data_IF_760269445489
#
_entry.id   IF_760269445489
#
_cell.length_a   1.000
_cell.length_b   1.000
_cell.length_c   1.000
_cell.angle_alpha   90.00
_cell.angle_beta   90.00
_cell.angle_gamma   90.00
#
_symmetry.space_group_name_H-M   'P 1'
#
loop_
_entity.id
_entity.type
_entity.pdbx_description
1 polymer ?
#
# COMPACT_ATOMS: atom_id res chain seq x y z
N UNK A 1 -7.60 -8.06 17.68
CA UNK A 1 -7.09 -8.87 17.38
C UNK A 1 -5.80 -7.94 16.17
N UNK A 2 -4.64 -8.65 16.15
CA UNK A 2 -3.68 -7.97 15.31
C UNK A 2 -3.55 -8.44 14.10
N UNK A 3 -3.75 -7.80 12.84
CA UNK A 3 -3.71 -8.43 11.72
C UNK A 3 -2.22 -8.84 10.92
N UNK A 4 -1.44 -7.02 11.41
CA UNK A 4 0.04 -7.26 11.02
C UNK A 4 0.79 -6.72 12.31
N UNK A 5 2.09 -7.07 12.36
CA UNK A 5 2.73 -6.46 13.29
C UNK A 5 4.34 -6.43 13.06
N UNK A 6 4.61 -5.49 13.41
CA UNK A 6 6.36 -5.73 13.34
C UNK A 6 6.74 -5.43 14.87
N UNK A 7 8.03 -5.62 15.38
CA UNK A 7 8.65 -5.33 16.93
C UNK A 7 10.32 -5.62 16.84
N UNK A 8 10.43 -4.10 16.89
CA UNK A 8 12.03 -3.80 16.97
C UNK A 8 12.40 -4.31 15.43
N UNK A 9 12.15 -3.67 14.64
CA UNK A 9 12.06 -4.06 13.21
C UNK A 9 13.53 -3.11 12.87
N UNK A 10 14.67 -3.75 12.52
CA UNK A 10 16.02 -3.59 12.01
C UNK A 10 16.42 -3.87 10.76
N UNK A 11 16.77 -2.87 9.42
CA UNK A 11 16.89 -3.10 8.06
C UNK A 11 18.26 -2.31 8.00
N UNK A 12 18.96 -3.26 7.72
CA UNK A 12 20.56 -2.84 7.41
C UNK A 12 20.80 -3.08 5.57
N UNK A 13 21.13 -1.99 4.77
CA UNK A 13 21.81 -2.28 3.51
C UNK A 13 23.01 -1.28 3.30
N UNK A 14 23.78 -2.37 2.39
CA UNK A 14 25.38 -1.47 2.48
C UNK A 14 25.72 -0.70 3.94
N UNK A 15 25.94 -1.30 4.79
CA UNK A 15 26.35 -0.94 6.22
C UNK A 15 25.69 0.64 6.39
N UNK A 16 24.44 0.92 5.90
CA UNK A 16 23.32 2.04 6.32
C UNK A 16 22.44 1.25 6.95
N UNK A 17 22.17 2.09 7.70
CA UNK A 17 20.56 1.71 8.90
C UNK A 17 19.63 2.55 8.39
N UNK A 18 18.36 1.47 7.77
CA UNK A 18 17.13 2.16 6.62
C UNK A 18 15.86 1.74 7.55
N UNK A 19 16.15 0.85 8.68
CA UNK A 19 14.83 1.40 10.03
C UNK A 19 15.62 0.44 10.55
N UNK A 20 15.51 1.58 12.09
CA UNK A 20 16.11 1.15 13.33
C UNK A 20 15.45 1.27 14.57
N UNK A 21 15.13 -0.39 14.92
CA UNK A 21 14.19 -0.05 16.25
C UNK A 21 12.85 0.06 16.25
N UNK A 22 12.01 -0.08 15.04
CA UNK A 22 10.51 0.38 14.20
C UNK A 22 9.63 -1.38 14.91
N UNK A 23 8.63 -0.38 15.81
CA UNK A 23 7.37 -0.90 16.08
C UNK A 23 5.88 -0.75 15.84
N UNK A 24 5.50 -1.04 15.51
CA UNK A 24 3.61 -1.33 15.28
C UNK A 24 3.18 -2.33 14.75
N UNK A 25 1.78 -1.75 14.99
CA UNK A 25 0.50 -2.90 14.62
C UNK A 25 -0.61 -2.57 13.80
N UNK A 26 -1.23 -3.78 12.78
CA UNK A 26 -2.26 -3.26 11.88
C UNK A 26 -3.27 -4.00 12.42
N UNK A 27 -4.68 -3.08 12.74
CA UNK A 27 -5.83 -3.64 13.10
C UNK A 27 -6.78 -4.48 11.78
N UNK A 28 -7.56 -5.13 11.73
CA UNK A 28 -8.09 -5.67 10.49
C UNK A 28 -9.72 -4.67 10.27
N UNK A 29 -9.16 -4.42 9.09
CA UNK A 29 -10.15 -3.28 8.53
C UNK A 29 -9.48 -2.24 8.45
N UNK A 30 -8.21 -1.47 8.97
CA UNK A 30 -8.13 -0.13 9.14
C UNK A 30 -7.56 0.28 7.80
N UNK A 31 -7.35 1.16 7.54
CA UNK A 31 -6.50 2.21 6.81
C UNK A 31 -4.86 2.90 7.37
N UNK A 32 -3.92 2.32 7.68
CA UNK A 32 -3.09 3.24 8.09
C UNK A 32 -1.89 3.09 6.64
N UNK A 33 -1.40 4.64 7.24
CA UNK A 33 -0.87 5.38 6.04
C UNK A 33 0.48 6.05 6.50
N UNK A 34 1.62 5.09 6.14
CA UNK A 34 3.36 5.71 6.30
C UNK A 34 3.70 6.66 5.43
N UNK A 35 4.25 8.28 6.43
CA UNK A 35 4.55 8.93 5.67
C UNK A 35 5.68 9.62 5.80
N UNK A 36 6.49 10.58 5.16
CA UNK A 36 7.59 11.13 5.79
C UNK A 36 8.85 11.40 4.57
N UNK A 37 9.63 12.36 4.93
CA UNK A 37 10.79 12.29 3.58
C UNK A 37 11.02 11.20 2.86
N UNK A 38 12.03 11.70 1.51
CA UNK A 38 12.12 10.91 0.82
C UNK A 38 13.40 10.18 1.29
N UNK A 39 13.78 8.84 1.33
CA UNK A 39 14.95 8.23 1.94
C UNK A 39 14.65 7.99 3.58
N UNK A 40 13.20 8.04 4.06
CA UNK A 40 13.03 7.50 5.16
C UNK A 40 12.96 6.17 5.99
N UNK A 41 12.84 5.46 4.43
CA UNK A 41 12.68 3.90 4.74
C UNK A 41 11.23 3.72 4.78
N UNK A 42 10.51 4.06 3.78
CA UNK A 42 8.31 4.11 3.93
C UNK A 42 8.97 2.82 2.94
N UNK A 43 8.92 2.22 1.80
CA UNK A 43 8.80 1.55 0.91
C UNK A 43 9.82 0.37 2.11
N UNK A 44 10.63 0.41 2.29
CA UNK A 44 11.38 -0.71 3.10
C UNK A 44 10.36 -1.27 4.23
N UNK A 45 9.83 -0.46 5.23
CA UNK A 45 9.04 -0.75 6.54
C UNK A 45 7.82 -1.34 5.07
N UNK A 46 7.35 -1.12 4.41
CA UNK A 46 6.64 -1.44 3.67
C UNK A 46 6.55 -3.30 3.35
N UNK A 47 7.73 -2.82 2.69
CA UNK A 47 8.40 -4.44 2.07
C UNK A 47 8.67 -5.68 2.93
N UNK A 48 8.93 -4.92 4.13
CA UNK A 48 9.40 -5.68 5.63
C UNK A 48 7.58 -6.45 5.97
N UNK A 49 6.76 -5.31 6.18
CA UNK A 49 5.56 -5.81 6.76
C UNK A 49 4.44 -6.60 5.99
N UNK A 50 4.79 -6.55 4.55
CA UNK A 50 4.41 -7.50 3.58
C UNK A 50 5.04 -8.94 3.01
N UNK A 51 6.45 -9.06 4.17
CA UNK A 51 7.21 -10.22 4.34
C UNK A 51 8.10 -10.36 2.78
N UNK A 52 8.32 -9.50 1.88
CA UNK A 52 9.21 -9.23 0.97
C UNK A 52 10.46 -8.93 1.25
N UNK A 53 10.55 -8.71 2.45
CA UNK A 53 12.19 -8.11 2.70
C UNK A 53 12.62 -8.60 4.15
N UNK A 54 13.46 -9.56 4.50
CA UNK A 54 14.71 -9.67 5.73
C UNK A 54 14.48 -8.72 6.77
N UNK A 55 14.34 -8.41 8.21
CA UNK A 55 14.69 -7.67 8.76
C UNK A 55 15.26 -8.39 9.99
N UNK A 56 16.39 -7.87 11.15
CA UNK A 56 16.11 -8.16 12.11
C UNK A 56 14.77 -7.78 13.59
N UNK A 57 14.58 -8.24 13.93
CA UNK A 57 12.68 -8.03 15.12
C UNK A 57 11.97 -9.28 14.63
N UNK A 58 10.49 -8.56 14.85
CA UNK A 58 9.52 -9.62 14.40
C UNK A 58 8.68 -9.17 13.81
N UNK A 59 8.23 -9.87 12.59
CA UNK A 59 7.19 -9.75 11.36
C UNK A 59 5.96 -10.91 11.81
N UNK A 60 4.57 -9.88 11.90
CA UNK A 60 3.68 -11.09 12.06
C UNK A 60 2.45 -10.83 10.91
N UNK A 61 2.65 -11.86 10.71
CA UNK A 61 0.58 -11.59 9.66
C UNK A 61 -0.08 -12.36 10.29
N UNK A 62 -1.33 -11.89 10.35
CA UNK A 62 -2.42 -12.64 11.15
C UNK A 62 -1.76 -13.76 12.19
N UNK A 63 -0.83 -13.13 12.70
CA UNK A 63 -1.06 -13.67 14.23
C UNK A 63 0.70 -15.15 13.93
N UNK A 64 1.13 -14.85 12.56
CA UNK A 64 2.00 -16.04 12.36
C UNK A 64 3.24 -15.43 11.98
N UNK A 65 4.43 -15.86 12.57
CA UNK A 65 5.69 -15.42 11.84
C UNK A 65 5.82 -15.15 10.93
N UNK A 66 6.51 -14.48 10.02
CA UNK A 66 6.52 -14.30 8.33
C UNK A 66 7.69 -14.95 8.45
N UNK A 67 8.80 -15.01 9.33
CA UNK A 67 9.87 -15.64 8.33
C UNK A 67 9.58 -17.03 8.56
N UNK A 68 8.64 -18.01 9.17
CA UNK A 68 7.94 -19.21 9.13
C UNK A 68 7.35 -19.56 8.12
N UNK A 69 6.64 -18.45 7.07
CA UNK A 69 5.78 -18.95 6.30
C UNK A 69 6.59 -18.80 4.77
N UNK A 70 6.23 -19.75 3.99
CA UNK A 70 6.42 -20.01 2.42
C UNK A 70 6.09 -18.51 1.73
N UNK A 71 6.61 -18.27 0.49
CA UNK A 71 5.98 -17.10 -0.21
C UNK A 71 4.71 -17.44 -0.43
N UNK A 72 4.52 -18.30 -0.73
CA UNK A 72 2.45 -18.48 -1.38
C UNK A 72 1.70 -18.58 -0.05
N UNK A 73 2.22 -18.94 1.37
CA UNK A 73 1.39 -18.60 2.61
C UNK A 73 1.42 -17.21 2.52
N UNK A 74 2.46 -16.51 2.85
CA UNK A 74 2.25 -15.10 2.74
C UNK A 74 1.60 -14.71 1.46
N UNK A 75 2.31 -14.60 0.44
CA UNK A 75 0.79 -14.24 -1.12
C UNK A 75 -0.94 -14.45 -0.90
N UNK A 76 -1.03 -15.34 0.24
CA UNK A 76 -2.67 -15.83 0.14
C UNK A 76 -3.09 -14.74 1.04
N UNK A 77 -2.29 -14.28 2.56
CA UNK A 77 -2.53 -13.48 3.55
C UNK A 77 -2.42 -12.13 3.10
N UNK A 78 -1.50 -11.78 2.00
CA UNK A 78 -1.03 -10.01 2.17
C UNK A 78 -0.94 -10.21 0.31
N UNK A 79 -1.47 -9.02 -0.25
CA UNK A 79 -1.09 -8.50 -1.57
C UNK A 79 -0.55 -7.16 -1.38
N UNK A 80 0.64 -6.77 -2.66
CA UNK A 80 1.20 -6.39 -2.39
C UNK A 80 1.75 -4.97 -3.89
N UNK A 81 1.38 -4.06 -4.05
CA UNK A 81 1.26 -3.37 -5.04
C UNK A 81 2.45 -2.38 -5.28
N UNK A 82 3.64 -2.85 -5.72
CA UNK A 82 5.20 -1.70 -5.83
C UNK A 82 4.79 -0.25 -6.39
N UNK A 83 5.28 0.54 -6.26
CA UNK A 83 5.33 2.24 -6.82
C UNK A 83 5.53 1.47 -7.81
N UNK A 84 6.25 0.82 -8.46
CA UNK A 84 6.49 0.94 -10.20
C UNK A 84 6.24 -0.65 -10.71
N UNK A 85 5.30 -0.57 -10.67
CA UNK A 85 4.89 -2.54 -11.25
C UNK A 85 5.66 -2.72 -12.38
N UNK A 86 5.97 -3.59 -12.45
CA UNK A 86 6.75 -4.16 -14.28
C UNK A 86 5.35 -4.55 -14.75
N UNK A 87 5.15 -3.88 -16.04
CA UNK A 87 4.31 -3.91 -17.13
C UNK A 87 4.69 -5.00 -18.36
N UNK A 88 4.42 -6.44 -18.16
CA UNK A 88 4.71 -7.66 -19.40
C UNK A 88 4.13 -6.85 -20.55
N UNK A 89 5.13 -6.78 -21.70
CA UNK A 89 5.15 -6.12 -23.11
C UNK A 89 4.02 -7.50 -23.44
N UNK A 90 3.03 -6.71 -24.11
CA UNK A 90 1.79 -7.58 -24.87
C UNK A 90 0.82 -8.41 -24.10
N UNK A 91 0.95 -7.66 -22.80
CA UNK A 91 -0.14 -8.97 -22.08
C UNK A 91 -1.62 -8.15 -22.15
N UNK A 92 -2.60 -9.11 -21.66
CA UNK A 92 -3.87 -8.42 -21.66
C UNK A 92 -4.38 -7.86 -20.20
N UNK A 93 -5.13 -6.55 -20.20
CA UNK A 93 -6.12 -6.57 -18.74
C UNK A 93 -6.16 -7.58 -18.02
N UNK A 94 -7.17 -9.00 -18.73
CA UNK A 94 -7.38 -10.24 -18.09
C UNK A 94 -6.50 -10.73 -17.77
N UNK A 95 -5.29 -11.22 -18.41
CA UNK A 95 -4.31 -12.04 -18.33
C UNK A 95 -3.39 -11.38 -17.12
N UNK A 96 -3.27 -10.01 -17.19
CA UNK A 96 -2.45 -9.41 -16.09
C UNK A 96 -2.74 -9.60 -14.65
N UNK A 97 -4.34 -9.08 -14.53
CA UNK A 97 -5.06 -9.83 -13.33
C UNK A 97 -5.53 -11.07 -12.93
N UNK A 98 -5.49 -11.88 -13.85
CA UNK A 98 -5.47 -13.14 -13.47
C UNK A 98 -4.37 -13.86 -12.69
N UNK A 99 -2.57 -13.08 -12.94
CA UNK A 99 -1.90 -13.38 -12.11
C UNK A 99 -2.01 -13.27 -10.67
N UNK A 100 -3.33 -12.36 -9.98
CA UNK A 100 -3.34 -12.56 -9.02
C UNK A 100 -4.09 -13.57 -8.25
N UNK A 101 -4.36 -14.52 -8.91
CA UNK A 101 -4.28 -16.01 -8.87
C UNK A 101 -3.51 -16.79 -8.52
N UNK A 102 -2.34 -16.64 -9.22
CA UNK A 102 -1.20 -17.62 -8.97
C UNK A 102 -0.88 -18.30 -7.71
N UNK A 103 -0.95 -17.49 -6.06
CA UNK A 103 -1.50 -17.82 -4.95
C UNK A 103 -2.03 -19.21 -4.71
N UNK A 104 -3.37 -19.02 -5.46
CA UNK A 104 -4.19 -20.05 -5.13
C UNK A 104 -4.52 -21.84 -6.00
N UNK A 105 -3.48 -21.50 -7.14
CA UNK A 105 -3.18 -22.59 -7.71
C UNK A 105 -2.51 -23.58 -7.03
N UNK A 106 -2.51 -24.83 -7.46
CA UNK A 106 -1.41 -26.33 -7.07
C UNK A 106 -0.30 -25.86 -7.88
N UNK A 107 0.95 -26.68 -7.65
CA UNK A 107 2.05 -26.55 -7.79
C UNK A 107 2.23 -26.77 -9.30
N UNK A 108 1.31 -27.47 -9.79
CA UNK A 108 1.12 -28.12 -11.13
C UNK A 108 0.01 -27.92 -11.89
N UNK A 109 -1.18 -26.83 -11.29
CA UNK A 109 -2.72 -26.04 -11.33
C UNK A 109 -2.33 -25.29 -12.40
N UNK A 110 -3.39 -25.04 -13.55
CA UNK A 110 -3.60 -24.09 -14.12
C UNK A 110 -5.08 -23.70 -13.90
N UNK A 111 -5.20 -22.25 -14.63
CA UNK A 111 -6.37 -21.35 -14.06
C UNK A 111 -7.45 -22.22 -14.23
N UNK A 112 -8.55 -22.02 -13.30
CA UNK A 112 -10.33 -22.70 -12.90
C UNK A 112 -10.70 -21.68 -13.59
N UNK A 113 -12.33 -22.47 -13.46
CA UNK A 113 -13.26 -21.61 -13.68
C UNK A 113 -13.44 -20.67 -12.81
N UNK A 114 -13.63 -20.88 -11.46
CA UNK A 114 -13.66 -20.28 -10.25
C UNK A 114 -12.17 -18.76 -10.41
N UNK A 115 -11.25 -18.97 -10.79
CA UNK A 115 -10.01 -18.26 -10.75
C UNK A 115 -10.69 -17.35 -12.05
N UNK A 116 -11.39 -17.70 -13.11
CA UNK A 116 -12.09 -16.52 -14.46
C UNK A 116 -12.69 -15.49 -13.95
N UNK A 117 -13.78 -16.36 -12.71
CA UNK A 117 -15.24 -16.02 -12.31
C UNK A 117 -14.99 -14.83 -11.25
N UNK A 118 -13.60 -15.11 -10.25
CA UNK A 118 -12.96 -14.08 -9.63
C UNK A 118 -12.24 -12.59 -10.52
N UNK A 119 -12.01 -12.71 -11.34
CA UNK A 119 -11.44 -11.93 -12.46
C UNK A 119 -11.91 -11.06 -13.16
N UNK A 120 -13.18 -11.68 -13.58
CA UNK A 120 -14.52 -11.05 -14.27
C UNK A 120 -15.50 -10.27 -13.18
N UNK A 121 -15.32 -10.29 -11.79
CA UNK A 121 -15.85 -9.91 -10.94
C UNK A 121 -15.01 -8.43 -10.76
N UNK A 122 -13.83 -8.91 -10.49
CA UNK A 122 -12.88 -7.74 -10.05
C UNK A 122 -12.57 -6.61 -11.35
N UNK A 123 -12.55 -7.11 -12.45
CA UNK A 123 -12.25 -6.40 -13.71
C UNK A 123 -13.65 -5.39 -14.26
N UNK A 124 -15.20 -6.35 -13.29
CA UNK A 124 -16.37 -5.54 -13.55
C UNK A 124 -15.77 -4.14 -12.55
N UNK A 125 -15.77 -4.87 -11.16
CA UNK A 125 -15.65 -3.72 -9.99
C UNK A 125 -14.81 -2.63 -10.37
N UNK A 126 -13.76 -2.94 -11.27
CA UNK A 126 -12.97 -1.62 -11.52
C UNK A 126 -12.77 -0.44 -12.59
N UNK A 127 -14.07 -1.07 -12.92
CA UNK A 127 -14.70 -0.21 -14.36
C UNK A 127 -13.56 -0.69 -15.59
N UNK A 128 -13.03 -1.81 -15.82
CA UNK A 128 -12.13 -2.38 -16.54
C UNK A 128 -12.60 -3.23 -18.05
N UNK A 129 -13.64 -3.26 -17.73
CA UNK A 129 -14.84 -4.47 -18.52
C UNK A 129 -14.97 -4.27 -20.13
N UNK A 130 -14.65 -2.92 -20.33
CA UNK A 130 -14.20 -2.22 -21.93
C UNK A 130 -12.79 -2.25 -21.91
N UNK A 131 -11.75 -2.99 -21.01
CA UNK A 131 -10.60 -3.03 -21.51
C UNK A 131 -9.95 -4.38 -21.46
N UNK A 132 -10.97 -5.05 -21.05
CA UNK A 132 -10.47 -6.21 -20.86
C UNK A 132 -9.53 -7.13 -21.60
N UNK A 133 -9.54 -7.36 -22.61
CA UNK A 133 -8.72 -7.66 -24.12
C UNK A 133 -7.55 -7.26 -24.41
N UNK A 134 -7.68 -5.31 -24.27
CA UNK A 134 -6.46 -4.66 -24.90
C UNK A 134 -5.14 -5.20 -23.93
N UNK A 135 -4.35 -4.86 -24.47
CA UNK A 135 -2.74 -5.00 -23.67
C UNK A 135 -2.39 -3.80 -22.93
N UNK A 136 -1.62 -3.95 -21.70
CA UNK A 136 -1.63 -3.03 -20.55
C UNK A 136 -0.43 -1.86 -21.62
N UNK A 137 0.33 -2.30 -22.36
CA UNK A 137 1.23 -1.05 -23.09
C UNK A 137 0.16 -0.04 -23.33
N UNK A 138 -1.15 -0.14 -23.84
CA UNK A 138 -1.65 0.35 -24.68
C UNK A 138 -2.77 1.55 -23.67
N UNK A 139 -2.50 0.98 -22.56
CA UNK A 139 -3.45 1.86 -21.10
C UNK A 139 -3.19 3.13 -21.24
N UNK A 140 -4.01 4.24 -20.79
CA UNK A 140 -3.69 5.50 -20.07
C UNK A 140 -2.92 5.15 -18.55
N UNK A 141 -2.79 6.09 -18.06
CA UNK A 141 -1.97 5.81 -16.16
C UNK A 141 -2.70 5.72 -15.40
N UNK A 142 -3.88 6.33 -15.70
CA UNK A 142 -4.91 5.93 -14.85
C UNK A 142 -5.55 4.63 -14.76
N UNK A 143 -5.81 4.37 -16.49
CA UNK A 143 -6.28 2.65 -16.35
C UNK A 143 -5.22 2.01 -15.73
N UNK A 144 -3.89 1.92 -16.01
CA UNK A 144 -2.87 1.21 -15.83
C UNK A 144 -3.16 1.03 -14.37
N UNK A 145 -2.75 2.04 -14.20
CA UNK A 145 -2.91 1.94 -12.25
C UNK A 145 -4.29 1.02 -11.38
N UNK A 146 -5.34 0.94 -12.14
CA UNK A 146 -6.47 0.23 -12.24
C UNK A 146 -6.39 -1.57 -11.91
N UNK A 147 -5.33 -1.79 -13.46
CA UNK A 147 -5.42 -2.65 -13.45
C UNK A 147 -4.25 -3.35 -12.72
N UNK A 148 -2.95 -2.66 -12.45
CA UNK A 148 -2.44 -2.74 -11.06
C UNK A 148 -3.57 -3.46 -9.51
N UNK A 149 -4.28 -2.51 -9.74
CA UNK A 149 -4.95 -2.46 -8.22
C UNK A 149 -6.24 -3.76 -8.67
N UNK A 150 -6.56 -4.24 -9.64
CA UNK A 150 -7.39 -5.02 -10.39
C UNK A 150 -6.50 -7.04 -9.64
N UNK A 151 -5.08 -6.60 -9.78
CA UNK A 151 -4.40 -8.10 -10.20
C UNK A 151 -4.38 -8.25 -8.70
N UNK A 152 -4.23 -6.88 -7.68
CA UNK A 152 -3.97 -7.05 -6.12
C UNK A 152 -5.12 -7.58 -5.67
N UNK A 153 -6.31 -7.12 -5.77
CA UNK A 153 -7.49 -7.19 -5.33
C UNK A 153 -7.82 -8.99 -5.70
N UNK A 154 -7.91 -9.66 -7.41
CA UNK A 154 -8.01 -10.80 -7.42
C UNK A 154 -7.40 -11.67 -6.63
N UNK A 155 -6.32 -11.11 -6.20
CA UNK A 155 -5.55 -12.49 -4.84
C UNK A 155 -6.60 -12.50 -3.78
N UNK A 156 -7.16 -11.48 -3.49
CA UNK A 156 -8.08 -12.52 -2.58
C UNK A 156 -7.68 -12.10 -0.93
N UNK A 157 -6.71 -11.38 -0.39
CA UNK A 157 -6.66 -11.47 0.55
C UNK A 157 -6.99 -10.41 1.44
N UNK A 158 -7.00 -10.36 2.94
CA UNK A 158 -7.53 -9.82 4.15
C UNK A 158 -6.65 -7.95 4.16
N UNK A 159 -5.31 -8.46 3.83
CA UNK A 159 -4.49 -7.17 3.75
C UNK A 159 -3.83 -6.47 1.98
N UNK A 160 -4.03 -5.59 2.01
CA UNK A 160 -2.81 -5.06 0.78
C UNK A 160 -2.12 -4.03 1.60
N UNK A 161 -1.14 -4.08 0.38
CA UNK A 161 0.00 -3.11 0.88
C UNK A 161 0.56 -2.04 -0.29
N UNK A 162 -0.05 -0.82 -0.23
CA UNK A 162 0.18 0.01 -1.53
C UNK A 162 1.57 0.70 -1.65
N UNK A 163 2.58 0.77 -2.15
CA UNK A 163 3.74 1.60 -2.50
C UNK A 163 3.78 2.91 -3.23
N UNK A 164 3.10 3.64 -3.09
CA UNK A 164 2.63 5.23 -3.25
C UNK A 164 2.12 5.29 -4.61
N UNK A 165 1.08 4.61 -4.53
CA UNK A 165 -0.07 3.98 -5.92
C UNK A 165 -0.74 5.45 -6.32
N UNK A 166 -0.09 6.61 -5.86
CA UNK A 166 -0.89 7.64 -6.30
C UNK A 166 0.20 8.52 -7.16
N UNK A 167 1.07 8.12 -6.73
CA UNK A 167 2.37 9.02 -7.68
C UNK A 167 2.27 8.93 -8.83
N UNK A 168 2.99 10.30 -9.62
CA UNK A 168 2.60 10.33 -10.80
C UNK A 168 1.57 10.58 -11.60
N UNK A 169 0.03 10.47 -10.82
CA UNK A 169 -1.11 11.11 -11.01
C UNK A 169 -1.25 12.18 -11.09
N UNK A 170 -2.26 13.15 -11.79
CA UNK A 170 -2.65 13.96 -11.64
C UNK A 170 -3.72 13.57 -10.09
N UNK A 171 -4.43 15.60 -10.21
CA UNK A 171 -5.31 15.40 -8.83
C UNK A 171 -6.62 14.73 -8.67
N UNK A 172 -7.01 14.64 -10.20
CA UNK A 172 -8.36 14.04 -10.69
C UNK A 172 -8.11 12.31 -10.41
N UNK A 173 -7.31 12.04 -10.71
CA UNK A 173 -6.64 10.63 -11.17
C UNK A 173 -6.32 9.81 -9.69
N UNK A 174 -5.69 10.77 -9.17
CA UNK A 174 -5.44 10.28 -7.37
C UNK A 174 -6.49 10.14 -6.56
N UNK A 175 -7.25 10.96 -6.43
CA UNK A 175 -8.76 10.89 -5.73
C UNK A 175 -9.63 10.25 -6.51
N UNK A 176 -9.81 9.80 -7.31
CA UNK A 176 -10.38 8.48 -7.69
C UNK A 176 -9.33 6.94 -7.75
N UNK A 177 -7.95 7.32 -7.60
CA UNK A 177 -7.97 5.77 -7.19
C UNK A 177 -8.05 5.35 -5.61
N UNK A 178 -8.12 6.78 -5.06
CA UNK A 178 -8.23 6.68 -3.65
C UNK A 178 -9.72 6.50 -3.13
N UNK A 179 -10.79 6.72 -3.48
CA UNK A 179 -11.66 6.42 -3.23
C UNK A 179 -12.01 5.22 -3.71
N UNK A 180 -11.82 4.79 -4.77
CA UNK A 180 -11.59 3.24 -4.89
C UNK A 180 -11.53 2.32 -4.33
N UNK A 181 -10.07 2.70 -3.37
CA UNK A 181 -9.34 1.76 -2.46
C UNK A 181 -10.15 1.96 -1.25
N UNK A 182 -10.67 3.05 -0.66
CA UNK A 182 -11.70 3.39 0.14
C UNK A 182 -12.80 2.57 -0.05
N UNK A 183 -14.18 2.22 -1.18
CA UNK A 183 -15.09 1.64 -1.56
C UNK A 183 -14.33 0.12 -0.96
N UNK A 184 -13.19 -0.03 -2.28
CA UNK A 184 -13.05 -2.06 -1.68
C UNK A 184 -12.75 -2.21 0.17
N UNK A 185 -12.17 -0.95 0.24
CA UNK A 185 -12.35 -1.37 2.22
C UNK A 185 -13.47 -1.74 3.15
N UNK A 186 -14.15 -0.91 2.41
CA UNK A 186 -15.69 -0.75 3.21
C UNK A 186 -16.58 -2.19 2.77
N UNK A 187 -16.72 -2.35 1.63
CA UNK A 187 -17.16 -3.45 0.73
C UNK A 187 -16.40 -5.11 1.06
N UNK A 188 -15.17 -5.10 1.23
CA UNK A 188 -15.12 -6.56 0.95
C UNK A 188 -14.15 -6.49 2.53
N UNK A 189 -14.48 -5.56 3.57
CA UNK A 189 -13.61 -5.65 4.88
C UNK A 189 -12.20 -5.77 4.60
N UNK A 190 -11.49 -4.57 3.71
CA UNK A 190 -10.06 -5.29 3.58
C UNK A 190 -9.62 -4.08 4.40
N UNK A 191 -8.18 -4.60 5.09
CA UNK A 191 -7.10 -3.89 5.76
C UNK A 191 -6.48 -3.26 4.88
N UNK A 192 -5.90 -1.78 4.82
CA UNK A 192 -5.35 -1.11 3.63
C UNK A 192 -3.58 -0.39 4.64
N UNK A 193 -2.47 -1.16 4.15
CA UNK A 193 -1.33 -0.49 4.52
C UNK A 193 -0.79 0.56 3.31
N UNK A 194 -0.89 1.67 3.27
CA UNK A 194 0.12 2.20 2.11
C UNK A 194 1.06 3.22 2.59
N UNK A 195 2.00 3.70 1.88
CA UNK A 195 2.94 4.51 1.66
C UNK A 195 2.26 5.76 0.95
N UNK A 196 2.10 7.20 1.58
CA UNK A 196 1.89 8.27 0.53
C UNK A 196 3.51 9.48 0.78
N UNK A 197 3.52 10.37 -0.36
CA UNK A 197 4.31 11.35 -0.10
C UNK A 197 3.39 12.80 -0.03
N UNK A 198 2.10 12.30 -0.21
CA UNK A 198 0.95 13.96 -0.04
C UNK A 198 0.28 13.35 1.23
N UNK A 199 0.92 14.77 2.20
CA UNK A 199 0.31 14.52 3.42
C UNK A 199 -1.32 15.29 3.80
N UNK A 200 -1.51 15.80 2.59
CA UNK A 200 -3.16 16.20 2.80
C UNK A 200 -3.88 15.22 2.66
N UNK A 201 -3.86 14.09 1.22
CA UNK A 201 -4.71 13.18 1.09
C UNK A 201 -4.65 11.84 2.04
N UNK A 202 -3.38 11.65 2.75
CA UNK A 202 -2.89 10.61 3.52
C UNK A 202 -4.07 11.30 4.81
N UNK A 203 -4.26 12.52 5.39
CA UNK A 203 -4.97 13.10 6.10
C UNK A 203 -6.46 12.22 5.80
N UNK A 204 -7.06 12.73 4.59
CA UNK A 204 -8.33 12.71 4.29
C UNK A 204 -8.78 11.17 4.52
N UNK A 205 -7.81 10.16 3.97
CA UNK A 205 -8.14 8.83 3.46
C UNK A 205 -7.97 8.06 4.81
N UNK A 206 -6.82 8.12 5.45
CA UNK A 206 -6.30 7.60 6.53
C UNK A 206 -6.87 7.47 7.93
N UNK A 207 -7.02 5.86 8.92
CA UNK A 207 -7.75 5.59 10.10
C UNK A 207 -6.69 6.16 10.96
N UNK A 208 -5.09 5.99 10.56
CA UNK A 208 -4.14 6.60 11.32
C UNK A 208 -2.83 6.93 10.28
N UNK A 209 -1.97 7.18 10.65
CA UNK A 209 -0.96 7.80 10.05
C UNK A 209 -0.11 7.30 10.99
N UNK A 210 1.62 7.02 10.46
CA UNK A 210 2.57 6.69 10.64
C UNK A 210 3.61 7.70 10.42
N UNK A 211 4.28 8.81 10.74
CA UNK A 211 5.11 9.37 10.75
C UNK A 211 6.35 8.83 11.06
N UNK A 212 7.71 8.52 9.59
CA UNK A 212 8.38 7.76 9.38
C UNK A 212 9.76 8.81 9.22
N UNK A 213 10.91 9.18 9.88
CA UNK A 213 11.95 10.13 10.17
C UNK A 213 13.18 9.14 10.44
N UNK A 214 14.09 9.36 9.24
CA UNK A 214 15.69 8.69 9.76
C UNK A 214 15.45 7.25 9.78
N UNK A 215 14.53 6.09 9.45
CA UNK A 215 14.57 4.65 9.62
C UNK A 215 13.74 4.79 11.45
N UNK A 216 13.32 5.78 11.79
CA UNK A 216 12.45 5.81 12.98
C UNK A 216 10.71 6.30 12.46
N UNK A 217 9.82 5.64 13.44
CA UNK A 217 8.57 6.21 13.71
C UNK A 217 8.85 7.57 14.73
N UNK A 218 8.95 8.62 13.83
CA UNK A 218 8.52 10.00 14.93
C UNK A 218 7.32 10.26 15.65
N UNK A 219 5.79 9.85 15.25
CA UNK A 219 5.22 9.89 15.75
C UNK A 219 4.01 8.95 14.77
N UNK A 220 2.79 8.16 15.50
CA UNK A 220 1.92 7.54 15.03
C UNK A 220 0.59 7.87 15.60
N UNK A 221 -0.56 7.75 14.84
CA UNK A 221 -1.62 8.08 15.57
C UNK A 221 -3.25 8.42 14.44
N UNK A 222 -3.75 9.60 15.04
CA UNK A 222 -4.51 9.49 14.05
C UNK A 222 -3.84 11.08 12.95
N UNK A 223 -4.58 11.28 11.57
CA UNK A 223 -3.63 12.59 11.31
C UNK A 223 -3.92 13.41 11.99
N UNK A 224 -4.51 14.19 12.25
CA UNK A 224 -4.49 15.21 13.19
C UNK A 224 -3.45 15.85 14.55
N UNK A 225 -3.39 14.32 15.01
CA UNK A 225 -2.73 14.18 16.09
C UNK A 225 -1.10 14.23 15.65
N UNK A 226 -1.35 13.63 14.56
CA UNK A 226 0.39 13.36 13.91
C UNK A 226 0.81 14.36 12.83
N UNK A 227 0.32 15.17 12.43
CA UNK A 227 0.58 15.94 11.73
C UNK A 227 0.58 17.68 12.08
N UNK A 228 1.38 17.73 12.79
CA UNK A 228 1.59 19.50 13.54
C UNK A 228 2.59 20.25 12.81
N UNK A 229 2.30 21.53 12.63
CA UNK A 229 3.62 22.08 11.78
C UNK A 229 4.72 22.25 12.12
N UNK A 230 5.41 22.29 13.49
CA UNK A 230 6.63 22.05 14.49
C UNK A 230 7.50 20.85 14.09
N UNK A 231 6.63 19.86 13.89
CA UNK A 231 7.16 18.31 14.20
C UNK A 231 7.43 18.29 12.46
N UNK A 232 6.67 18.15 11.24
CA UNK A 232 6.77 18.80 9.86
C UNK A 232 7.71 19.26 9.60
N UNK A 233 8.01 20.44 10.08
CA UNK A 233 8.57 21.45 9.60
C UNK A 233 10.21 21.23 9.82
N UNK A 234 10.36 20.64 11.72
CA UNK A 234 11.46 19.46 11.61
C UNK A 234 11.89 18.65 10.85
N UNK A 235 11.39 17.76 10.73
CA UNK A 235 11.63 16.83 10.10
C UNK A 235 11.73 16.36 8.75
N UNK A 236 11.17 17.73 7.56
CA UNK A 236 11.19 18.19 6.69
C UNK A 236 12.55 18.86 6.19
N UNK A 237 13.13 19.90 7.43
CA UNK A 237 13.72 20.80 7.31
C UNK A 237 13.60 21.99 6.42
N UNK A 238 11.74 21.98 6.07
CA UNK A 238 11.40 23.29 5.99
C UNK A 238 10.22 24.10 6.25
N UNK A 239 9.63 25.33 6.35
CA UNK A 239 8.86 25.91 7.03
C UNK A 239 7.61 25.11 6.28
N UNK A 240 6.76 24.45 7.14
CA UNK A 240 5.36 23.51 6.99
C UNK A 240 3.80 24.39 7.78
N UNK A 241 3.41 24.84 7.08
CA UNK A 241 1.79 25.11 7.58
C UNK A 241 1.26 23.65 7.64
N UNK A 242 -0.04 23.82 8.75
CA UNK A 242 -0.36 23.03 8.97
C UNK A 242 -2.04 23.83 9.11
N UNK A 243 -2.84 23.23 8.52
CA UNK A 243 -4.49 23.88 8.14
C UNK A 243 -5.73 23.01 8.75
N UNK A 244 -6.20 23.27 9.35
CA UNK A 244 -7.75 22.60 9.53
C UNK A 244 -8.52 23.09 8.10
N UNK A 245 -9.31 22.64 7.00
CA UNK A 245 -10.31 22.59 6.40
C UNK A 245 -11.74 21.95 6.31
N UNK A 246 -12.50 22.38 6.51
CA UNK A 246 -13.89 21.61 6.18
C UNK A 246 -13.44 19.85 6.93
N UNK A 247 -13.07 19.77 8.24
CA UNK A 247 -12.45 18.71 9.25
C UNK A 247 -11.39 18.00 8.86
N UNK A 248 -10.80 18.23 7.83
CA UNK A 248 -9.75 17.89 7.12
C UNK A 248 -8.37 18.56 7.33
N UNK A 249 -7.21 17.52 7.98
CA UNK A 249 -5.74 18.55 8.20
C UNK A 249 -5.07 18.51 6.66
N UNK A 250 -5.02 19.70 6.01
CA UNK A 250 -4.56 20.19 5.33
C UNK A 250 -2.78 20.74 5.50
N UNK A 251 -1.91 20.68 4.46
CA UNK A 251 0.05 20.53 4.43
C UNK A 251 -0.05 21.50 3.40
N UNK A 252 0.79 22.78 3.61
CA UNK A 252 1.43 23.14 2.74
C UNK A 252 2.44 23.59 2.68
N UNK A 253 3.29 24.15 1.78
CA UNK A 253 4.47 24.74 2.23
C UNK A 253 4.19 25.88 2.65
N UNK A 254 4.96 26.89 3.95
CA UNK A 254 5.06 28.25 4.06
C UNK A 254 5.92 28.76 3.68
N UNK A 255 5.57 29.74 3.17
CA UNK A 255 7.02 31.05 3.21
C UNK A 255 7.64 31.94 3.78
N UNK A 256 8.57 31.93 3.27
CA UNK A 256 9.66 32.63 4.43
C UNK A 256 8.91 34.32 4.37
#
# INVERSE_FOLDING_TARGET
MTLSSAANVTVLADKKTILDDVSLTVSPREWITIVGPNGAGKSTLLSVLAGLRTSAGEVCLDGRQVSSMSPRERALLAAYVPQHPEVPPGMSVQNYVLIGRTPHLSLLGVEGRDDYEVVDRVIEQLDLSHLTHRTLDSLSGGELQRCHLARAIAQQTSIVFFDEPTTALDLGHQQQVLELIRGLQQSQELTVVMTMQDLSLASQYSDRVFLLGEGKIVAHGRPQDVLDSERLSSLYGARIVVLEVDGHTVVIPGKE
#
